data_IF_696344170448
#
_entry.id   IF_696344170448
#
_cell.length_a   1.000
_cell.length_b   1.000
_cell.length_c   1.000
_cell.angle_alpha   90.00
_cell.angle_beta   90.00
_cell.angle_gamma   90.00
#
_symmetry.space_group_name_H-M   'P 1'
#
loop_
_entity.id
_entity.type
_entity.pdbx_description
1 polymer ?
#
# COMPACT_ATOMS: atom_id res chain seq x y z
N UNK A 1 24.69 26.75 -66.54
CA UNK A 1 24.20 25.67 -65.97
C UNK A 1 25.83 25.01 -65.24
N UNK A 2 25.34 24.49 -63.71
CA UNK A 2 24.83 24.31 -63.16
C UNK A 2 25.01 22.53 -63.17
N UNK A 3 25.58 22.20 -61.99
CA UNK A 3 25.04 21.37 -61.52
C UNK A 3 25.91 20.93 -60.23
N UNK A 4 25.23 21.14 -58.71
CA UNK A 4 25.62 20.82 -57.31
C UNK A 4 25.60 19.54 -57.19
N UNK A 5 26.78 18.85 -56.62
CA UNK A 5 26.69 17.33 -56.41
C UNK A 5 26.72 17.19 -54.26
N UNK A 6 25.59 17.40 -54.17
CA UNK A 6 24.63 17.24 -52.84
C UNK A 6 25.88 16.46 -52.08
N UNK A 7 26.38 16.52 -51.00
CA UNK A 7 26.71 15.36 -50.08
C UNK A 7 25.60 15.17 -49.28
N UNK A 8 25.08 13.92 -49.53
CA UNK A 8 24.37 13.34 -48.38
C UNK A 8 24.61 12.85 -47.19
N UNK A 9 24.32 13.96 -45.95
CA UNK A 9 24.32 13.90 -44.51
C UNK A 9 23.66 12.62 -44.32
N UNK A 10 24.82 11.74 -44.32
CA UNK A 10 23.96 10.21 -43.32
C UNK A 10 23.75 10.55 -41.96
N UNK A 11 22.14 11.23 -41.92
CA UNK A 11 21.40 11.19 -40.04
C UNK A 11 22.03 9.84 -40.10
N UNK A 12 22.07 9.54 -38.86
CA UNK A 12 22.54 8.71 -37.62
C UNK A 12 20.83 8.19 -37.12
N UNK A 13 20.52 7.42 -38.29
CA UNK A 13 19.26 6.25 -37.75
C UNK A 13 19.45 5.49 -36.84
N UNK A 14 19.12 5.68 -35.44
CA UNK A 14 18.86 4.93 -34.29
C UNK A 14 18.00 3.88 -34.66
N UNK A 15 18.59 2.56 -35.30
CA UNK A 15 17.66 1.49 -35.49
C UNK A 15 18.54 0.15 -35.19
N UNK A 16 19.17 0.25 -33.90
CA UNK A 16 19.99 -0.68 -33.68
C UNK A 16 19.38 -1.73 -32.82
N UNK A 17 18.18 -2.22 -33.20
CA UNK A 17 17.01 -3.93 -33.10
C UNK A 17 16.76 -4.24 -34.68
N UNK A 18 17.19 -3.43 -35.71
CA UNK A 18 16.74 -3.94 -37.06
C UNK A 18 17.69 -4.78 -37.79
N UNK A 19 18.14 -5.96 -37.96
CA UNK A 19 18.48 -7.02 -38.21
C UNK A 19 18.24 -7.33 -39.82
N UNK A 20 18.58 -6.27 -40.80
CA UNK A 20 18.67 -6.36 -42.47
C UNK A 20 18.70 -7.73 -42.81
N UNK A 21 19.90 -8.63 -42.44
CA UNK A 21 19.81 -10.05 -42.42
C UNK A 21 18.91 -11.32 -41.97
N UNK A 22 17.81 -11.49 -42.42
CA UNK A 22 17.08 -12.53 -42.13
C UNK A 22 17.21 -13.61 -42.49
N UNK A 23 18.53 -13.59 -43.08
CA UNK A 23 19.00 -15.70 -43.59
C UNK A 23 19.68 -16.03 -42.01
N UNK A 24 19.83 -15.62 -41.21
CA UNK A 24 20.03 -16.33 -39.90
C UNK A 24 19.32 -16.63 -38.79
N UNK A 25 17.80 -15.65 -39.32
CA UNK A 25 16.80 -15.93 -38.22
C UNK A 25 15.92 -17.34 -38.06
N UNK A 26 15.76 -17.76 -36.86
CA UNK A 26 15.10 -19.41 -36.54
C UNK A 26 13.92 -18.52 -37.86
N UNK A 27 13.55 -20.16 -38.24
CA UNK A 27 12.38 -20.09 -38.86
C UNK A 27 11.17 -20.11 -38.18
N UNK A 28 9.87 -19.29 -38.47
CA UNK A 28 8.70 -19.42 -37.87
C UNK A 28 8.18 -20.51 -37.46
N UNK A 29 8.26 -20.04 -35.79
CA UNK A 29 7.36 -21.56 -35.08
C UNK A 29 5.63 -21.50 -36.27
N UNK A 30 5.79 -22.63 -36.50
CA UNK A 30 4.66 -23.85 -37.15
C UNK A 30 3.43 -23.24 -36.07
N UNK A 31 2.25 -22.93 -36.35
CA UNK A 31 1.50 -23.04 -35.43
C UNK A 31 0.73 -24.53 -35.59
N UNK A 32 0.75 -25.19 -34.02
CA UNK A 32 0.68 -26.86 -33.96
C UNK A 32 -0.54 -26.93 -32.83
N UNK A 33 -1.70 -27.70 -33.77
CA UNK A 33 -3.09 -27.83 -32.91
C UNK A 33 -3.07 -28.88 -31.48
N UNK A 34 -3.43 -28.17 -30.63
CA UNK A 34 -3.01 -28.85 -29.14
C UNK A 34 -4.45 -30.12 -29.18
N UNK A 35 -3.63 -31.28 -29.25
CA UNK A 35 -4.09 -32.00 -29.02
C UNK A 35 -4.78 -32.77 -27.23
N UNK A 36 -6.10 -33.57 -26.67
CA UNK A 36 -6.59 -33.65 -25.83
C UNK A 36 -5.29 -34.40 -24.21
N UNK A 37 -4.03 -35.08 -25.32
CA UNK A 37 -3.24 -35.38 -24.64
C UNK A 37 -2.18 -33.95 -23.55
N UNK A 38 -1.91 -33.14 -24.86
CA UNK A 38 -1.02 -31.73 -24.42
C UNK A 38 -1.92 -30.99 -23.39
N UNK A 39 -2.71 -31.26 -22.71
CA UNK A 39 -4.24 -30.71 -22.55
C UNK A 39 -3.61 -31.12 -20.65
N UNK A 40 -3.86 -32.67 -20.59
CA UNK A 40 -3.85 -33.64 -19.91
C UNK A 40 -2.00 -33.25 -19.24
N UNK A 41 -0.85 -33.31 -20.36
CA UNK A 41 0.41 -32.93 -19.76
C UNK A 41 0.40 -31.78 -18.93
N UNK A 42 -0.08 -31.07 -19.13
CA UNK A 42 -0.12 -29.51 -18.60
C UNK A 42 -0.83 -29.33 -16.99
N UNK A 43 -1.60 -30.07 -16.35
CA UNK A 43 -2.24 -30.45 -15.33
C UNK A 43 -1.24 -30.72 -14.10
N UNK A 44 -0.29 -31.88 -14.65
CA UNK A 44 0.30 -33.09 -13.73
C UNK A 44 1.59 -32.11 -12.79
N UNK A 45 1.21 -30.56 -12.92
CA UNK A 45 2.50 -29.93 -12.60
C UNK A 45 1.94 -29.46 -11.03
N UNK A 46 2.76 -29.01 -9.85
CA UNK A 46 2.25 -29.03 -8.49
C UNK A 46 1.86 -27.20 -8.51
N UNK A 47 0.81 -27.54 -7.46
CA UNK A 47 0.13 -26.31 -7.03
C UNK A 47 1.32 -24.57 -7.57
N UNK A 48 1.21 -24.07 -8.63
CA UNK A 48 2.13 -23.34 -8.73
C UNK A 48 1.51 -21.70 -8.45
N UNK A 49 1.99 -21.32 -7.08
CA UNK A 49 1.71 -20.01 -6.88
C UNK A 49 1.88 -19.26 -8.13
N UNK A 50 0.35 -18.39 -8.21
CA UNK A 50 0.67 -17.20 -9.20
C UNK A 50 -0.18 -17.63 -10.44
N UNK A 51 0.18 -16.92 -11.74
CA UNK A 51 -0.28 -17.54 -13.20
C UNK A 51 0.64 -18.43 -13.43
N UNK A 52 0.12 -18.54 -14.53
CA UNK A 52 0.78 -19.96 -15.69
C UNK A 52 2.02 -19.48 -15.98
N UNK A 53 2.02 -17.51 -16.16
CA UNK A 53 4.23 -16.74 -16.06
C UNK A 53 4.76 -17.29 -15.25
N UNK A 54 3.99 -17.04 -14.06
CA UNK A 54 5.38 -17.02 -13.01
C UNK A 54 5.31 -19.11 -13.01
N UNK A 55 5.63 -19.79 -13.71
CA UNK A 55 6.23 -21.09 -13.74
C UNK A 55 7.75 -21.01 -13.90
N UNK A 56 8.30 -19.88 -14.76
CA UNK A 56 9.72 -20.02 -14.86
C UNK A 56 10.15 -19.43 -14.04
N UNK A 57 9.08 -19.00 -12.21
CA UNK A 57 10.03 -17.80 -11.46
C UNK A 57 10.32 -16.41 -11.79
N UNK A 58 9.26 -16.09 -12.60
CA UNK A 58 9.66 -14.65 -13.69
C UNK A 58 9.04 -13.78 -12.12
N UNK A 59 8.86 -12.52 -12.08
CA UNK A 59 8.27 -11.74 -11.05
C UNK A 59 6.41 -11.54 -11.50
N UNK A 60 5.94 -11.58 -10.63
CA UNK A 60 4.56 -11.13 -10.57
C UNK A 60 3.87 -10.30 -9.51
N UNK A 61 3.28 -9.33 -10.35
CA UNK A 61 2.80 -8.12 -9.14
C UNK A 61 1.29 -8.16 -8.99
N UNK A 62 0.20 -8.77 -7.79
CA UNK A 62 -0.54 -8.45 -7.81
C UNK A 62 -0.90 -6.59 -7.31
N UNK A 63 -1.85 -6.43 -7.83
CA UNK A 63 -2.31 -4.68 -7.02
C UNK A 63 -3.17 -5.35 -6.15
N UNK A 64 -2.98 -5.05 -4.39
CA UNK A 64 -4.08 -4.87 -3.55
C UNK A 64 -4.63 -4.01 -2.97
N UNK A 65 -4.37 -2.38 -3.67
CA UNK A 65 -5.08 -1.35 -3.10
C UNK A 65 -5.83 -1.16 -2.93
N UNK A 66 -7.00 -1.36 -3.69
CA UNK A 66 -8.54 -1.13 -3.18
C UNK A 66 -8.78 -1.85 -2.09
N UNK A 67 -8.52 -2.99 -2.07
CA UNK A 67 -8.93 -4.10 -0.90
C UNK A 67 -8.13 -3.45 0.60
N UNK A 68 -7.36 -2.68 0.48
CA UNK A 68 -6.00 -2.87 1.32
C UNK A 68 -6.44 -1.57 2.24
N UNK A 69 -7.16 -0.33 1.59
CA UNK A 69 -7.49 0.83 1.34
C UNK A 69 -8.89 0.58 2.33
N UNK A 70 -9.45 -0.09 1.71
CA UNK A 70 -11.08 -0.05 2.55
C UNK A 70 -10.59 -1.62 3.89
N UNK A 71 -9.74 -2.19 3.78
CA UNK A 71 -9.28 -2.99 5.10
C UNK A 71 -9.03 -1.98 6.22
N UNK A 72 -8.51 -1.44 6.24
CA UNK A 72 -7.46 -0.55 6.99
C UNK A 72 -8.90 0.23 7.29
N UNK A 73 -9.77 1.05 6.95
CA UNK A 73 -10.87 1.87 6.96
C UNK A 73 -11.73 0.89 7.70
N UNK A 74 -11.84 -0.39 7.51
CA UNK A 74 -12.70 -1.04 8.26
C UNK A 74 -12.22 -1.78 9.92
N UNK A 75 -11.50 -1.84 10.08
CA UNK A 75 -10.28 -2.04 10.79
C UNK A 75 -10.12 -0.84 11.88
N UNK A 76 -9.56 0.70 11.41
CA UNK A 76 -10.12 1.70 12.69
C UNK A 76 -11.22 2.04 12.70
N UNK A 77 -12.14 1.76 12.30
CA UNK A 77 -13.66 2.50 12.69
C UNK A 77 -13.66 0.71 13.48
N UNK A 78 -13.61 0.04 13.38
CA UNK A 78 -13.65 -1.05 15.12
C UNK A 78 -12.77 -0.55 16.33
N UNK A 79 -12.32 0.42 16.35
CA UNK A 79 -11.69 0.69 17.82
C UNK A 79 -12.45 1.99 17.82
N UNK A 80 -13.74 1.46 19.06
CA UNK A 80 -14.97 1.94 19.45
C UNK A 80 -14.79 3.30 20.52
N UNK A 81 -13.93 3.39 21.23
CA UNK A 81 -13.31 4.01 21.59
C UNK A 81 -12.53 3.84 22.93
N UNK A 82 -11.92 4.85 23.69
CA UNK A 82 -11.00 4.82 24.99
C UNK A 82 -11.43 5.31 25.73
N UNK A 83 -11.10 5.08 26.24
CA UNK A 83 -11.25 5.99 28.16
C UNK A 83 -9.62 6.01 29.12
N UNK A 84 -9.90 7.04 29.17
CA UNK A 84 -8.94 7.96 29.69
C UNK A 84 -9.19 7.94 31.38
N UNK A 85 -8.09 8.20 31.90
CA UNK A 85 -7.94 9.01 33.63
C UNK A 85 -9.30 10.19 33.57
N UNK A 86 -9.08 11.00 32.97
CA UNK A 86 -9.35 12.18 32.38
C UNK A 86 -10.25 12.14 31.10
N UNK A 87 -10.96 11.60 30.90
CA UNK A 87 -12.32 11.39 29.49
C UNK A 87 -12.20 10.71 28.81
N UNK A 88 -13.13 10.63 27.95
CA UNK A 88 -13.13 9.36 26.91
C UNK A 88 -13.00 10.15 25.41
N UNK A 89 -12.52 9.18 24.13
CA UNK A 89 -12.10 9.55 22.60
C UNK A 89 -12.76 8.51 21.92
N UNK A 90 -13.20 8.74 20.85
CA UNK A 90 -13.41 7.99 19.86
C UNK A 90 -12.85 8.50 18.55
N UNK A 91 -12.63 7.18 17.51
CA UNK A 91 -12.38 7.51 16.13
C UNK A 91 -13.41 7.65 15.50
N UNK A 92 -14.01 9.17 14.92
CA UNK A 92 -15.16 9.61 14.04
C UNK A 92 -14.91 9.02 12.87
N UNK A 93 -13.84 9.22 11.96
CA UNK A 93 -13.26 9.14 10.67
C UNK A 93 -11.93 8.82 10.18
N UNK A 94 -11.81 8.11 9.52
CA UNK A 94 -10.73 8.22 8.41
C UNK A 94 -10.65 9.25 7.69
N UNK A 95 -10.05 10.20 7.79
CA UNK A 95 -9.97 11.62 6.62
C UNK A 95 -9.32 10.81 5.16
N UNK A 96 -8.22 10.70 5.97
CA UNK A 96 -6.83 10.71 4.78
C UNK A 96 -5.95 8.91 4.87
N UNK A 97 -6.45 7.75 3.74
CA UNK A 97 -6.32 6.68 3.66
C UNK A 97 -5.63 6.53 2.35
N UNK A 98 -4.11 6.77 1.96
CA UNK A 98 -3.55 6.19 0.77
C UNK A 98 -2.21 6.21 0.92
N UNK A 99 -1.92 5.14 -0.57
CA UNK A 99 -1.13 4.38 -0.35
C UNK A 99 -0.90 3.17 -1.22
N UNK A 100 0.00 2.57 -1.18
CA UNK A 100 -0.13 0.99 -2.01
C UNK A 100 0.18 0.11 -2.00
N UNK A 101 -0.62 -1.57 -1.79
CA UNK A 101 -0.69 -2.60 -1.33
C UNK A 101 -0.15 -3.35 -2.48
N UNK A 102 0.89 -4.13 -2.16
CA UNK A 102 1.22 -5.03 -3.33
C UNK A 102 1.28 -7.10 -3.18
N UNK A 103 0.93 -7.44 -3.78
CA UNK A 103 1.42 -8.88 -4.07
C UNK A 103 2.60 -9.33 -4.93
N UNK A 104 3.44 -9.28 -4.38
CA UNK A 104 4.70 -9.81 -5.09
C UNK A 104 5.09 -11.36 -5.07
N UNK A 105 4.94 -12.04 -6.36
CA UNK A 105 5.28 -13.74 -6.50
C UNK A 105 6.68 -13.64 -7.22
N UNK A 106 7.81 -14.40 -6.97
CA UNK A 106 8.83 -14.42 -7.29
C UNK A 106 9.32 -15.78 -6.98
N UNK A 107 10.08 -16.70 -8.03
CA UNK A 107 10.52 -18.04 -7.77
C UNK A 107 9.82 -18.68 -6.62
N UNK A 108 8.00 -19.17 -7.13
CA UNK A 108 7.34 -19.11 -6.08
C UNK A 108 7.08 -19.31 -4.86
N UNK A 109 7.82 -18.07 -4.40
CA UNK A 109 7.51 -17.44 -3.31
C UNK A 109 6.54 -16.24 -3.23
N UNK A 110 5.84 -16.56 -1.82
CA UNK A 110 4.95 -14.93 -2.16
C UNK A 110 5.83 -14.02 -0.83
N UNK A 111 5.70 -12.62 -1.20
CA UNK A 111 6.24 -11.21 -0.68
C UNK A 111 4.65 -10.45 -0.71
N UNK A 112 4.93 -9.72 0.70
CA UNK A 112 3.38 -8.82 0.52
C UNK A 112 4.45 -7.36 0.79
N UNK A 113 3.93 -6.69 0.19
CA UNK A 113 4.47 -5.04 0.57
C UNK A 113 3.40 -4.04 0.88
N UNK A 114 3.48 -3.28 1.35
CA UNK A 114 2.48 -1.59 1.43
C UNK A 114 3.33 -0.80 2.61
N UNK A 115 2.99 0.55 1.81
CA UNK A 115 3.00 1.79 2.29
C UNK A 115 1.67 2.40 2.13
N UNK A 116 1.86 3.04 3.54
CA UNK A 116 0.46 4.33 3.92
C UNK A 116 0.23 5.23 4.65
N UNK A 117 -0.04 5.77 4.03
CA UNK A 117 -0.27 7.33 4.77
C UNK A 117 -1.83 7.61 5.61
N UNK A 118 -2.43 7.96 6.78
CA UNK A 118 -3.58 7.80 7.38
C UNK A 118 -3.17 8.99 8.70
N UNK A 119 -4.56 9.46 7.91
CA UNK A 119 -5.20 10.75 9.02
C UNK A 119 -6.50 10.68 9.45
N UNK A 120 -6.35 10.44 11.24
CA UNK A 120 -8.02 10.17 11.71
C UNK A 120 -8.17 11.33 11.97
N UNK A 121 -9.38 11.49 12.27
CA UNK A 121 -10.06 12.70 12.79
C UNK A 121 -11.20 11.71 14.31
N UNK A 122 -10.12 12.64 15.50
CA UNK A 122 -10.83 11.80 16.45
C UNK A 122 -11.64 13.34 17.05
N UNK A 123 -12.91 12.74 17.57
CA UNK A 123 -13.46 13.59 18.92
C UNK A 123 -13.44 13.13 20.39
N UNK A 124 -13.38 13.50 21.09
CA UNK A 124 -13.61 13.17 22.42
C UNK A 124 -14.32 14.12 23.60
N UNK A 125 -14.48 13.54 24.40
CA UNK A 125 -14.72 14.55 25.90
C UNK A 125 -13.91 14.78 26.94
N UNK A 126 -13.11 15.22 27.11
CA UNK A 126 -11.98 15.41 28.52
C UNK A 126 -12.79 16.41 29.60
N UNK A 127 -12.58 15.56 31.33
CA UNK A 127 -12.77 16.45 32.49
C UNK A 127 -11.58 17.23 32.35
N UNK A 128 -12.27 18.82 32.53
CA UNK A 128 -10.77 19.19 32.66
C UNK A 128 -11.55 20.21 34.11
N UNK A 129 -10.71 19.78 35.30
CA UNK A 129 -11.13 21.02 36.55
C UNK A 129 -12.74 20.88 36.57
N UNK A 130 -13.77 19.71 37.01
CA UNK A 130 -14.39 19.32 36.83
C UNK A 130 -15.31 20.05 35.64
N UNK A 131 -15.24 20.58 34.61
CA UNK A 131 -16.24 21.02 33.48
C UNK A 131 -15.58 19.39 32.50
N UNK A 132 -16.72 19.13 31.74
CA UNK A 132 -16.36 18.27 30.57
C UNK A 132 -16.79 19.84 28.90
N UNK A 133 -15.70 19.08 28.45
CA UNK A 133 -15.11 19.99 27.37
C UNK A 133 -15.12 18.65 26.36
N UNK A 134 -15.45 19.10 25.21
CA UNK A 134 -15.32 18.18 24.08
C UNK A 134 -14.59 19.20 23.45
N UNK A 135 -13.71 17.96 22.95
CA UNK A 135 -11.70 18.51 22.26
C UNK A 135 -12.45 17.93 20.80
N UNK A 136 -11.95 17.95 19.85
CA UNK A 136 -11.93 17.54 18.54
C UNK A 136 -10.05 17.31 18.35
N UNK A 137 -9.94 16.79 17.15
CA UNK A 137 -8.39 16.41 17.01
C UNK A 137 -8.19 15.86 15.63
N UNK A 138 -7.59 15.47 15.14
CA UNK A 138 -6.50 14.68 14.05
C UNK A 138 -5.44 14.09 14.57
N UNK A 139 -4.97 12.68 14.23
CA UNK A 139 -4.13 11.95 14.43
C UNK A 139 -3.39 11.59 13.24
N UNK A 140 -2.20 11.95 12.70
CA UNK A 140 -1.49 11.60 11.96
C UNK A 140 -0.41 10.71 12.01
N UNK A 141 -0.41 9.70 10.88
CA UNK A 141 0.71 9.33 10.76
C UNK A 141 1.11 9.02 9.21
N UNK A 142 1.93 10.02 9.13
CA UNK A 142 3.06 10.19 8.01
C UNK A 142 2.97 9.18 6.85
N UNK A 143 3.70 8.06 7.51
CA UNK A 143 3.74 6.79 6.45
C UNK A 143 4.16 5.70 7.21
N UNK A 144 3.73 4.92 7.41
CA UNK A 144 3.99 3.01 7.68
C UNK A 144 3.94 2.46 6.63
N UNK A 145 4.93 1.62 6.82
CA UNK A 145 5.18 0.13 6.08
C UNK A 145 5.29 -0.78 6.39
N UNK A 146 5.06 -2.29 5.36
CA UNK A 146 4.99 -3.43 6.27
C UNK A 146 6.70 -4.09 7.08
N UNK A 147 6.20 -4.80 8.46
CA UNK A 147 6.97 -4.53 9.25
C UNK A 147 8.00 -3.88 9.95
N UNK A 148 7.44 -2.46 9.91
CA UNK A 148 8.03 -0.96 10.43
C UNK A 148 6.82 -0.62 11.44
N UNK A 149 5.95 -1.21 11.74
CA UNK A 149 4.63 -1.02 12.98
C UNK A 149 5.57 -0.76 14.13
N UNK A 150 7.04 -1.17 14.53
CA UNK A 150 7.11 -0.95 15.81
C UNK A 150 7.78 0.17 16.05
N UNK A 151 8.21 1.10 14.90
CA UNK A 151 8.55 2.56 15.13
C UNK A 151 7.56 3.07 14.66
N UNK A 152 6.04 3.02 14.76
CA UNK A 152 4.63 3.83 14.33
C UNK A 152 5.17 4.99 15.09
N UNK A 153 5.43 6.29 13.71
CA UNK A 153 5.20 7.57 14.43
C UNK A 153 3.86 8.17 14.55
N UNK A 154 3.26 8.57 15.64
CA UNK A 154 1.94 9.04 15.40
C UNK A 154 2.13 10.50 15.70
N UNK A 155 1.22 11.91 14.99
CA UNK A 155 1.71 12.98 15.33
C UNK A 155 0.02 13.51 15.92
N UNK A 156 -0.22 14.05 16.92
CA UNK A 156 -1.75 14.87 17.26
C UNK A 156 -1.81 16.16 17.17
N UNK A 157 -2.72 16.12 16.40
CA UNK A 157 -3.09 18.10 15.51
C UNK A 157 -4.81 17.74 16.93
N UNK A 158 -4.73 19.27 17.82
CA UNK A 158 -6.05 19.40 18.60
C UNK A 158 -6.18 20.67 17.38
N UNK A 159 -7.81 20.44 17.37
CA UNK A 159 -8.19 21.74 16.83
C UNK A 159 -8.60 22.85 17.61
N UNK A 160 -7.83 24.15 17.18
CA UNK A 160 -8.30 25.10 18.45
C UNK A 160 -9.27 25.47 19.21
N UNK A 161 -9.18 24.90 20.27
CA UNK A 161 -10.65 25.37 21.06
C UNK A 161 -9.32 26.62 22.14
N UNK A 162 -10.40 27.84 21.95
CA UNK A 162 -9.20 29.08 22.37
C UNK A 162 -9.44 28.93 24.05
N UNK A 163 -10.29 28.28 24.18
CA UNK A 163 -10.93 27.81 26.20
C UNK A 163 -10.08 26.57 27.00
N UNK A 164 -8.53 26.30 26.25
CA UNK A 164 -8.12 25.07 26.61
C UNK A 164 -6.48 25.60 27.55
N UNK A 165 -6.37 25.63 28.17
CA UNK A 165 -4.44 25.53 29.53
C UNK A 165 -3.69 24.54 28.35
N UNK A 166 -2.56 25.50 27.99
CA UNK A 166 -1.53 25.02 27.52
C UNK A 166 -1.39 23.43 27.82
N UNK A 167 -1.12 23.17 29.71
CA UNK A 167 -0.98 22.20 30.25
C UNK A 167 -2.62 20.92 30.16
N UNK A 168 -3.52 21.58 29.89
CA UNK A 168 -4.99 20.59 29.47
C UNK A 168 -4.53 19.90 28.02
N UNK A 169 -4.01 20.92 27.15
CA UNK A 169 -3.88 20.71 25.84
C UNK A 169 -3.00 19.32 26.09
N UNK A 170 -1.36 19.68 26.27
CA UNK A 170 -0.33 18.35 26.58
C UNK A 170 -0.97 17.47 27.32
N UNK A 171 -1.96 17.44 27.94
CA UNK A 171 -2.40 16.08 28.82
C UNK A 171 -3.49 15.45 27.63
N UNK A 172 -4.18 15.92 26.99
CA UNK A 172 -5.09 15.74 25.95
C UNK A 172 -4.24 14.82 24.97
N UNK A 173 -3.27 15.34 24.07
CA UNK A 173 -2.08 15.07 23.32
C UNK A 173 -1.29 13.49 24.17
N UNK A 174 -1.18 13.84 25.12
CA UNK A 174 -0.36 12.43 25.87
C UNK A 174 -1.48 11.13 25.80
N UNK A 175 -2.74 11.39 26.27
CA UNK A 175 -3.76 10.73 26.31
C UNK A 175 -3.87 10.22 24.70
N UNK A 176 -4.07 10.74 23.78
CA UNK A 176 -4.26 10.83 22.43
C UNK A 176 -3.33 9.84 21.46
N UNK A 177 -2.20 9.84 22.25
CA UNK A 177 -1.27 9.05 22.28
C UNK A 177 -1.43 7.25 22.27
N UNK A 178 -2.45 7.77 23.08
CA UNK A 178 -2.45 6.14 23.87
C UNK A 178 -3.15 5.38 22.68
N UNK A 179 -3.80 5.85 21.85
CA UNK A 179 -4.32 5.34 20.37
C UNK A 179 -3.52 4.68 20.02
N UNK A 180 -2.35 5.26 19.73
CA UNK A 180 -1.15 4.38 18.91
C UNK A 180 -0.97 2.48 18.99
N UNK A 181 -1.14 1.98 19.89
CA UNK A 181 -1.24 0.74 21.13
C UNK A 181 -2.73 0.05 20.07
N UNK A 182 -3.98 0.44 20.32
CA UNK A 182 -5.02 -0.37 19.93
C UNK A 182 -4.76 0.02 18.13
N UNK A 183 -4.34 1.29 17.58
CA UNK A 183 -4.12 1.63 16.02
C UNK A 183 -2.69 0.00 15.67
N UNK A 184 -2.04 0.24 16.41
CA UNK A 184 -0.73 -1.02 15.81
C UNK A 184 -1.04 -1.96 15.97
N UNK A 185 -2.34 -2.69 16.95
CA UNK A 185 -2.56 -4.21 17.03
C UNK A 185 -3.84 -4.31 15.78
N UNK A 186 -4.72 -3.22 15.31
CA UNK A 186 -5.56 -3.18 14.19
C UNK A 186 -4.63 -3.23 13.04
N UNK A 187 -3.22 -2.83 13.12
CA UNK A 187 -2.77 -3.09 11.52
C UNK A 187 -1.35 -3.87 11.26
N UNK A 188 -1.47 -4.71 12.37
CA UNK A 188 -0.50 -6.26 12.92
C UNK A 188 -1.92 -7.04 12.22
N UNK A 189 -3.25 -6.85 12.73
CA UNK A 189 -4.27 -7.66 12.44
C UNK A 189 -4.51 -8.09 10.59
N UNK A 190 -4.34 -6.41 10.24
CA UNK A 190 -4.05 -6.23 8.66
C UNK A 190 -3.01 -7.08 7.69
N UNK A 191 -1.83 -6.92 8.92
CA UNK A 191 -0.24 -7.32 7.93
C UNK A 191 -0.36 -9.11 8.16
N UNK A 192 -1.09 -9.47 8.84
CA UNK A 192 -1.56 -11.16 8.85
C UNK A 192 -2.46 -11.07 7.77
N UNK A 193 -3.40 -10.68 7.65
CA UNK A 193 -4.74 -10.63 6.69
C UNK A 193 -4.40 -10.59 5.31
N UNK A 194 -3.00 -9.42 4.88
CA UNK A 194 -2.29 -9.64 3.85
C UNK A 194 -1.46 -10.87 3.66
N UNK A 195 -0.61 -11.15 4.34
CA UNK A 195 -0.04 -11.96 4.46
C UNK A 195 -0.78 -13.61 3.76
N UNK A 196 -1.88 -13.86 4.41
CA UNK A 196 -2.54 -14.80 3.88
C UNK A 196 -3.81 -14.90 2.77
N UNK A 197 -3.60 -13.73 2.12
CA UNK A 197 -4.10 -13.35 0.83
C UNK A 197 -3.23 -13.68 -0.76
#
# INVERSE_FOLDING_TARGET
>A
MENGGVEKQQGASYTYWVREAKEDAAPLPLPKKLTPQDILCNQSHHATLGSVWNRAGTWEEKNLNNWATQRIKELLKSVISLDFSCGKAEIADVTKCAGDAFLVTVRNKKRVGYTYELTLKIKGEWLLRDERKTVKGHIDIPEFSFGELDDLQMEVQLSEEKDLLQQDKLQIIQDLKLFLQPVREKLLQFEQELKDR
#
